data_IF_104122652500
#
_entry.id   IF_104122652500
#
_cell.length_a   1.000
_cell.length_b   1.000
_cell.length_c   1.000
_cell.angle_alpha   90.00
_cell.angle_beta   90.00
_cell.angle_gamma   90.00
#
_symmetry.space_group_name_H-M   'P 1'
#
loop_
_entity.id
_entity.type
_entity.pdbx_description
1 polymer ?
#
# COMPACT_ATOMS: atom_id res chain seq x y z
N UNK A 1 -9.69 -14.55 40.96
CA UNK A 1 -8.98 -15.20 39.72
C UNK A 1 -9.76 -14.42 38.41
N UNK A 2 -11.13 -13.94 38.34
CA UNK A 2 -11.65 -12.63 37.68
C UNK A 2 -11.22 -11.62 37.07
N UNK A 3 -10.48 -11.03 37.96
CA UNK A 3 -10.31 -9.51 37.77
C UNK A 3 -9.00 -9.92 36.88
N UNK A 4 -7.95 -10.25 37.04
CA UNK A 4 -6.43 -10.90 36.10
C UNK A 4 -6.75 -10.51 34.68
N UNK A 5 -7.94 -11.54 34.37
CA UNK A 5 -8.89 -11.77 33.15
C UNK A 5 -9.18 -10.50 32.45
N UNK A 6 -9.85 -9.74 32.87
CA UNK A 6 -11.09 -8.74 32.68
C UNK A 6 -9.89 -7.82 32.45
N UNK A 7 -8.42 -7.25 32.97
CA UNK A 7 -7.57 -6.45 32.89
C UNK A 7 -6.67 -7.02 32.10
N UNK A 8 -6.29 -8.46 31.41
CA UNK A 8 -6.09 -7.92 30.26
C UNK A 8 -6.42 -8.61 28.71
N UNK A 9 -8.16 -8.56 28.99
CA UNK A 9 -9.22 -8.20 27.82
C UNK A 9 -9.25 -6.99 27.78
N UNK A 10 -9.01 -6.34 29.07
CA UNK A 10 -9.34 -4.46 28.94
C UNK A 10 -8.19 -3.82 28.05
N UNK A 11 -6.91 -4.29 28.26
CA UNK A 11 -5.40 -3.89 27.56
C UNK A 11 -5.33 -4.06 25.90
N UNK A 12 -5.80 -5.99 26.01
CA UNK A 12 -6.17 -5.74 24.65
C UNK A 12 -6.50 -4.89 24.03
N UNK A 13 -7.93 -5.14 24.17
CA UNK A 13 -9.10 -3.63 24.18
C UNK A 13 -8.65 -2.55 23.50
N UNK A 14 -7.93 -1.88 24.47
CA UNK A 14 -7.50 -0.83 24.35
C UNK A 14 -5.63 -0.66 23.61
N UNK A 15 -5.16 -1.64 23.48
CA UNK A 15 -4.38 -1.96 22.34
C UNK A 15 -4.82 -2.17 20.70
N UNK A 16 -5.78 -2.14 21.00
CA UNK A 16 -6.70 -3.02 19.72
C UNK A 16 -7.11 -1.41 18.82
N UNK A 17 -7.48 -0.24 19.71
CA UNK A 17 -7.84 1.09 19.40
C UNK A 17 -6.70 1.82 18.30
N UNK A 18 -5.55 1.69 18.70
CA UNK A 18 -4.42 2.56 18.46
C UNK A 18 -3.63 2.13 17.65
N UNK A 19 -3.28 0.65 17.35
CA UNK A 19 -2.18 0.25 16.31
C UNK A 19 -2.77 -0.28 15.13
N UNK A 20 -2.95 0.41 14.52
CA UNK A 20 -3.37 0.61 13.30
C UNK A 20 -1.74 0.84 12.42
N UNK A 21 -0.54 0.20 12.78
CA UNK A 21 0.45 0.57 11.81
C UNK A 21 -0.08 -0.55 11.48
N UNK A 22 -0.25 -0.97 10.20
CA UNK A 22 -0.47 -1.69 9.05
C UNK A 22 1.14 -2.13 8.94
N UNK A 23 1.37 -3.23 9.39
CA UNK A 23 2.68 -4.13 8.72
C UNK A 23 2.61 -4.12 7.29
N UNK A 24 3.20 -3.30 6.31
CA UNK A 24 3.01 -3.05 4.97
C UNK A 24 4.22 -4.37 4.77
N UNK A 25 3.72 -5.44 4.24
CA UNK A 25 4.36 -6.37 3.59
C UNK A 25 5.74 -5.48 2.66
N UNK A 26 6.94 -6.43 2.74
CA UNK A 26 7.86 -6.59 2.36
C UNK A 26 7.59 -6.53 0.33
N UNK A 27 6.54 -6.91 -0.07
CA UNK A 27 6.48 -6.68 -1.28
C UNK A 27 5.40 -5.44 -1.47
N UNK A 28 4.29 -5.12 -0.43
CA UNK A 28 3.83 -3.80 -0.79
C UNK A 28 4.64 -2.93 -0.52
N UNK A 29 6.28 -2.77 0.02
CA UNK A 29 7.17 -2.04 -0.18
C UNK A 29 7.86 -1.87 -1.13
N UNK A 30 8.04 -2.70 -1.32
CA UNK A 30 8.31 -3.22 -3.00
C UNK A 30 7.91 -2.28 -4.15
N UNK A 31 6.71 -2.69 -4.15
CA UNK A 31 6.13 -1.66 -5.14
C UNK A 31 5.78 -0.11 -5.13
N UNK A 32 5.83 0.21 -3.97
CA UNK A 32 5.39 1.60 -3.37
C UNK A 32 6.80 2.63 -3.02
N UNK A 33 7.92 1.49 -3.35
CA UNK A 33 9.51 1.95 -3.54
C UNK A 33 9.63 1.94 -5.39
N UNK A 34 8.93 1.50 -5.73
CA UNK A 34 8.86 1.32 -7.54
C UNK A 34 7.77 2.59 -8.28
N UNK A 35 6.86 2.86 -7.13
CA UNK A 35 6.06 3.76 -7.79
C UNK A 35 6.85 5.17 -7.37
N UNK A 36 7.72 5.29 -6.09
CA UNK A 36 8.50 6.77 -5.52
C UNK A 36 9.47 6.90 -6.62
N UNK A 37 10.11 5.85 -6.94
CA UNK A 37 11.59 6.10 -8.05
C UNK A 37 10.68 6.50 -9.53
N UNK A 38 9.82 6.39 -9.47
CA UNK A 38 8.80 6.97 -11.07
C UNK A 38 9.06 8.37 -10.42
N UNK A 39 9.36 9.11 -9.38
CA UNK A 39 8.98 10.77 -9.11
C UNK A 39 7.92 11.45 -9.56
N UNK A 40 7.72 12.28 -10.03
CA UNK A 40 6.98 13.20 -10.63
C UNK A 40 6.18 12.85 -11.74
N UNK A 41 6.70 11.67 -12.14
CA UNK A 41 5.56 10.50 -13.03
C UNK A 41 5.20 10.04 -13.07
N UNK A 42 3.86 10.03 -12.31
CA UNK A 42 3.20 8.68 -12.10
C UNK A 42 3.33 7.53 -13.22
N UNK A 43 3.22 6.38 -12.25
CA UNK A 43 3.81 5.32 -13.63
C UNK A 43 2.14 4.92 -13.76
N UNK A 44 1.76 4.24 -14.74
CA UNK A 44 0.70 3.30 -15.20
C UNK A 44 0.56 2.01 -14.24
N UNK A 45 -0.14 1.11 -14.36
CA UNK A 45 0.04 -0.50 -13.70
C UNK A 45 1.24 -1.06 -14.38
N UNK A 46 1.06 -1.37 -15.72
CA UNK A 46 2.18 -1.59 -16.98
C UNK A 46 3.41 -1.34 -16.55
N UNK A 47 3.42 0.19 -16.30
CA UNK A 47 4.83 0.24 -16.12
C UNK A 47 5.38 0.07 -14.57
N UNK A 48 4.51 -0.07 -13.53
CA UNK A 48 4.98 -1.14 -12.25
C UNK A 48 5.25 -2.17 -12.61
N UNK A 49 4.20 -2.96 -13.55
CA UNK A 49 4.66 -4.38 -13.56
C UNK A 49 5.69 -4.63 -14.23
N UNK A 50 6.22 -4.02 -15.26
CA UNK A 50 7.46 -4.14 -16.07
C UNK A 50 8.94 -3.60 -15.05
N UNK A 51 8.85 -2.55 -14.11
CA UNK A 51 9.69 -2.65 -13.09
C UNK A 51 10.07 -3.72 -12.25
N UNK A 52 8.73 -4.27 -11.43
CA UNK A 52 8.77 -4.91 -10.79
C UNK A 52 9.31 -6.12 -11.12
N UNK A 53 9.36 -6.62 -12.69
CA UNK A 53 9.80 -7.98 -13.14
C UNK A 53 11.27 -7.37 -13.70
N UNK A 54 11.37 -6.38 -13.41
CA UNK A 54 13.21 -6.09 -13.93
C UNK A 54 14.18 -6.24 -12.03
N UNK A 55 13.21 -6.06 -11.24
CA UNK A 55 14.06 -6.21 -10.06
C UNK A 55 13.58 -7.75 -9.23
N UNK A 56 13.28 -8.56 -10.13
CA UNK A 56 13.00 -9.59 -10.17
C UNK A 56 11.96 -10.64 -9.55
N UNK A 57 11.12 -9.13 -9.26
CA UNK A 57 9.70 -9.30 -8.61
C UNK A 57 8.28 -9.79 -9.25
N UNK A 58 8.14 -10.92 -9.76
CA UNK A 58 6.94 -11.10 -10.25
C UNK A 58 5.54 -10.90 -9.51
N UNK A 59 4.70 -9.68 -10.12
CA UNK A 59 3.19 -9.69 -9.42
C UNK A 59 1.95 -9.72 -10.48
N UNK A 60 1.47 -10.87 -10.41
CA UNK A 60 0.48 -10.94 -11.16
C UNK A 60 -0.56 -9.51 -11.30
N UNK A 61 -1.19 -9.41 -12.10
CA UNK A 61 -2.38 -7.93 -12.24
C UNK A 61 -3.09 -7.91 -11.49
N UNK A 62 -3.44 -8.84 -11.06
CA UNK A 62 -3.97 -8.83 -9.77
C UNK A 62 -4.14 -8.01 -8.20
N UNK A 63 -2.87 -9.04 -8.23
CA UNK A 63 -2.12 -8.59 -6.97
C UNK A 63 -1.52 -6.61 -7.04
N UNK A 64 -0.77 -6.38 -7.92
CA UNK A 64 -0.82 -5.17 -8.17
C UNK A 64 -1.77 -4.00 -8.31
N UNK A 65 -2.91 -4.64 -8.75
CA UNK A 65 -4.16 -3.63 -8.82
C UNK A 65 -4.97 -3.92 -7.18
N UNK A 66 -4.88 -5.06 -6.35
CA UNK A 66 -5.00 -4.74 -5.38
C UNK A 66 -4.34 -4.01 -4.05
N UNK A 67 -3.19 -4.47 -4.54
CA UNK A 67 -2.32 -3.15 -3.62
C UNK A 67 -2.20 -1.84 -3.38
N UNK A 68 -1.97 -1.20 -5.22
CA UNK A 68 -2.65 -0.38 -5.02
C UNK A 68 -3.54 0.42 -4.72
N UNK A 69 -4.89 -0.51 -4.35
CA UNK A 69 -5.82 -0.25 -3.55
C UNK A 69 -5.97 0.45 -2.19
N UNK A 70 -4.97 -0.76 -2.23
CA UNK A 70 -4.58 -0.50 -0.23
C UNK A 70 -4.27 0.80 0.00
N UNK A 71 -2.81 1.03 -0.88
CA UNK A 71 -2.19 2.36 -1.31
C UNK A 71 -2.32 3.49 -1.15
N UNK A 72 -3.56 3.38 -2.14
CA UNK A 72 -4.54 4.49 -2.09
C UNK A 72 -5.99 4.81 -0.73
N UNK A 73 -5.92 3.43 -0.21
CA UNK A 73 -6.89 3.58 0.81
C UNK A 73 -6.58 4.19 2.37
N UNK A 74 -5.26 4.30 2.12
CA UNK A 74 -4.27 4.70 3.19
C UNK A 74 -3.47 5.97 2.69
N UNK A 75 -4.02 6.77 1.58
CA UNK A 75 -3.82 7.68 1.33
C UNK A 75 -2.09 8.09 0.65
N UNK A 76 -1.36 7.12 0.44
CA UNK A 76 0.03 7.13 -0.40
C UNK A 76 0.45 7.19 -1.85
N UNK A 77 -1.18 6.26 -2.30
CA UNK A 77 -1.15 6.95 -3.56
C UNK A 77 -2.41 7.07 -4.03
N UNK A 78 -2.62 8.24 -5.12
CA UNK A 78 -4.11 8.09 -6.08
C UNK A 78 -4.19 7.89 -7.27
N UNK A 79 -5.33 7.45 -7.73
CA UNK A 79 -4.90 7.33 -9.38
C UNK A 79 -5.33 8.63 -10.14
N UNK A 80 -5.27 9.02 -11.36
CA UNK A 80 -5.62 9.81 -11.98
C UNK A 80 -6.05 9.24 -13.23
N UNK A 81 -6.88 9.57 -14.08
CA UNK A 81 -7.48 8.51 -15.31
C UNK A 81 -7.26 10.00 -16.54
N UNK A 82 -6.56 9.73 -17.00
CA UNK A 82 -6.48 10.83 -18.40
C UNK A 82 -7.43 9.88 -19.46
N UNK A 83 -7.62 11.34 -20.58
CA UNK A 83 -8.40 10.78 -21.88
C UNK A 83 -8.13 9.27 -22.46
N UNK A 84 -6.62 8.33 -22.15
CA UNK A 84 -6.52 7.43 -22.86
C UNK A 84 -7.71 6.13 -22.09
N UNK A 85 -8.42 6.88 -20.90
CA UNK A 85 -8.62 5.38 -19.67
C UNK A 85 -7.48 4.99 -19.24
N UNK A 86 -6.60 5.40 -19.29
CA UNK A 86 -5.36 4.61 -18.65
C UNK A 86 -5.45 5.11 -17.12
N UNK A 87 -5.01 4.09 -16.14
CA UNK A 87 -5.03 4.64 -14.64
C UNK A 87 -3.24 4.90 -14.42
N UNK A 88 -3.20 6.35 -13.84
CA UNK A 88 -1.71 6.59 -13.35
C UNK A 88 -1.99 6.82 -11.75
N UNK A 89 -0.57 6.22 -10.97
CA UNK A 89 -0.49 6.34 -9.82
C UNK A 89 0.18 7.08 -9.30
N UNK A 90 -0.09 8.66 -8.92
CA UNK A 90 1.06 9.72 -8.20
C UNK A 90 0.95 9.01 -6.90
N UNK A 91 2.19 8.88 -6.47
CA UNK A 91 2.91 9.28 -5.18
C UNK A 91 1.95 10.57 -4.38
N UNK A 92 1.48 10.85 -3.14
CA UNK A 92 1.65 12.03 -2.61
C UNK A 92 2.35 12.29 -2.08
N UNK A 93 3.11 13.02 -1.99
CA UNK A 93 3.90 13.91 -0.73
C UNK A 93 3.53 13.97 0.40
N UNK A 94 3.85 13.21 1.46
CA UNK A 94 3.53 13.53 2.91
C UNK A 94 4.21 14.41 3.11
N UNK A 95 3.52 15.79 2.68
CA UNK A 95 3.47 17.07 3.96
C UNK A 95 4.00 16.82 5.27
#
# INVERSE_FOLDING_TARGET
MEKRIKEEVAMKKSLGKNSVVMSISVQDQALLLIIMENGQKSPTQEEIRQRTEEEGIYFSDFKISKDLRELEAIGLVRFVVYQSMERWYPVLEVA
#
